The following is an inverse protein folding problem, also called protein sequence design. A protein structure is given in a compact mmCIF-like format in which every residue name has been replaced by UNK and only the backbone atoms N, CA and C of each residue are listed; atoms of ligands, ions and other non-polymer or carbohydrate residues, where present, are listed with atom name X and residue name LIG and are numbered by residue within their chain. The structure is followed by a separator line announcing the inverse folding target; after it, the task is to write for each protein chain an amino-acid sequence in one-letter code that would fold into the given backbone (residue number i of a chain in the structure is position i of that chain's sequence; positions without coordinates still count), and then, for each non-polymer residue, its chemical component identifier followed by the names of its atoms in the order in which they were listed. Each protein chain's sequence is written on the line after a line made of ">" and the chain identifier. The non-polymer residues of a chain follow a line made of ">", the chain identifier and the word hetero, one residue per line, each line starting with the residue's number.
data_IF_898592299313
#
_entry.id   IF_898592299313
#
_cell.length_a   1.000
_cell.length_b   1.000
_cell.length_c   1.000
_cell.angle_alpha   90.00
_cell.angle_beta   90.00
_cell.angle_gamma   90.00
#
_symmetry.space_group_name_H-M   'P 1'
#
loop_
_entity.id
_entity.type
_entity.pdbx_description
1 polymer ?
#
# COMPACT_ATOMS: atom_id res chain seq x y z
N UNK A 1 -8.08 65.74 7.61
CA UNK A 1 -8.30 64.36 7.20
C UNK A 1 -7.02 63.09 7.05
N UNK A 2 -7.17 61.97 7.44
CA UNK A 2 -5.99 61.30 7.20
C UNK A 2 -6.45 60.10 6.32
N UNK A 3 -5.91 59.39 4.99
CA UNK A 3 -6.29 58.60 4.69
C UNK A 3 -5.56 57.66 4.80
N UNK A 4 -6.08 56.42 5.67
CA UNK A 4 -5.22 55.30 5.25
C UNK A 4 -5.24 54.54 4.60
N UNK A 5 -4.01 53.77 3.69
CA UNK A 5 -4.45 53.12 2.12
C UNK A 5 -4.03 51.72 3.04
N UNK A 6 -5.43 51.03 3.16
CA UNK A 6 -5.36 49.30 3.62
C UNK A 6 -4.75 48.32 1.67
N UNK A 7 -3.27 48.06 2.45
CA UNK A 7 -2.93 47.13 1.18
C UNK A 7 -3.49 45.80 1.64
N UNK A 8 -4.13 45.46 1.05
CA UNK A 8 -4.80 43.80 1.51
C UNK A 8 -3.44 42.98 0.38
N UNK A 9 -2.93 42.58 0.66
CA UNK A 9 -2.23 41.33 0.41
C UNK A 9 -2.88 40.05 0.29
N UNK A 10 -3.31 39.74 -1.19
CA UNK A 10 -4.00 38.41 -1.53
C UNK A 10 -2.78 37.56 -1.44
N UNK A 11 -2.41 36.79 -0.49
CA UNK A 11 -1.54 35.36 -0.42
C UNK A 11 -2.26 34.56 -1.08
N UNK A 12 -1.67 34.37 -2.16
CA UNK A 12 -2.31 33.38 -2.97
C UNK A 12 -2.09 31.98 -2.28
N UNK A 13 -2.67 31.65 -1.88
CA UNK A 13 -2.60 29.61 -1.10
C UNK A 13 -2.55 29.07 -1.99
N UNK A 14 -1.30 28.73 -2.39
CA UNK A 14 -0.97 27.60 -3.25
C UNK A 14 -1.16 26.49 -2.10
N UNK A 15 -2.03 25.30 -3.25
CA UNK A 15 -2.30 24.18 -2.64
C UNK A 15 -0.72 23.40 -2.44
N UNK A 16 -0.91 23.04 -1.13
CA UNK A 16 0.23 21.87 -0.70
C UNK A 16 0.19 20.82 -1.11
N UNK A 17 1.00 20.61 -1.96
CA UNK A 17 1.12 18.88 -2.14
C UNK A 17 1.31 18.05 -1.69
N UNK A 18 1.00 16.63 -1.42
CA UNK A 18 1.23 15.22 -0.35
C UNK A 18 2.14 14.43 -0.75
N UNK A 19 2.80 14.44 0.47
CA UNK A 19 4.10 13.70 0.74
C UNK A 19 3.99 12.44 1.71
N UNK A 20 5.36 11.68 1.70
CA UNK A 20 4.97 9.92 2.04
C UNK A 20 6.24 9.08 2.81
N UNK A 21 5.02 8.39 3.87
CA UNK A 21 5.56 7.10 5.03
C UNK A 21 5.11 7.76 6.10
N UNK A 22 4.74 7.46 7.19
CA UNK A 22 4.77 8.06 8.41
C UNK A 22 5.36 7.40 9.19
N UNK A 23 6.45 8.20 10.15
CA UNK A 23 7.35 7.25 11.13
C UNK A 23 8.13 6.21 11.10
N UNK A 24 8.29 5.93 9.29
CA UNK A 24 9.28 5.05 8.76
C UNK A 24 10.75 5.76 9.00
N UNK A 25 11.13 4.93 7.66
CA UNK A 25 12.87 5.23 7.31
C UNK A 25 12.53 4.60 5.82
N UNK A 26 14.08 5.28 4.65
CA UNK A 26 13.92 4.60 3.95
C UNK A 26 14.47 3.47 3.57
N UNK A 27 13.92 2.78 2.81
CA UNK A 27 14.33 1.32 2.55
C UNK A 27 16.00 1.18 2.03
N UNK A 28 16.73 0.56 2.39
CA UNK A 28 17.62 0.25 1.50
C UNK A 28 17.59 -0.52 -0.02
N UNK A 29 17.66 0.28 -1.37
CA UNK A 29 17.28 0.03 -2.31
C UNK A 29 17.03 -1.07 -2.77
N UNK A 30 15.72 -1.61 -3.22
CA UNK A 30 15.56 -2.95 -3.95
C UNK A 30 15.44 -4.00 -3.29
N UNK A 31 15.63 -3.58 -1.77
CA UNK A 31 15.59 -4.70 -0.46
C UNK A 31 14.22 -5.30 -0.61
N UNK A 32 12.87 -4.45 -0.82
CA UNK A 32 11.59 -4.93 -1.10
C UNK A 32 11.42 -5.33 -2.65
N UNK A 33 11.92 -6.30 -2.90
CA UNK A 33 11.80 -6.28 -4.54
C UNK A 33 10.73 -6.99 -5.33
N UNK A 34 9.53 -7.28 -3.93
CA UNK A 34 8.21 -7.39 -4.62
C UNK A 34 7.17 -6.51 -4.84
N UNK A 35 7.56 -5.43 -4.21
CA UNK A 35 6.77 -4.06 -4.19
C UNK A 35 7.05 -3.50 -5.70
N UNK A 36 5.33 -3.28 -6.21
CA UNK A 36 5.22 -2.42 -7.45
C UNK A 36 4.92 -1.07 -6.80
N UNK A 37 5.12 0.07 -8.10
CA UNK A 37 4.40 0.86 -8.17
C UNK A 37 3.04 0.78 -9.03
N UNK A 38 1.80 0.90 -9.13
CA UNK A 38 0.75 1.20 -9.94
C UNK A 38 0.58 2.75 -10.74
N UNK A 39 1.08 2.93 -11.72
CA UNK A 39 0.75 3.91 -12.44
C UNK A 39 -0.21 3.71 -13.29
N UNK A 40 -0.86 5.20 -13.25
CA UNK A 40 -1.64 5.72 -14.06
C UNK A 40 -1.59 7.33 -14.72
N UNK A 41 0.10 7.63 -15.12
CA UNK A 41 0.13 9.27 -15.23
C UNK A 41 0.89 9.53 -13.91
N UNK A 42 0.61 9.21 -12.84
CA UNK A 42 1.39 9.47 -11.82
C UNK A 42 1.34 7.67 -11.09
N UNK A 43 2.32 7.87 -10.06
CA UNK A 43 1.94 6.94 -8.98
C UNK A 43 0.87 7.07 -8.27
N UNK A 44 -0.10 6.44 -7.60
CA UNK A 44 -1.61 6.20 -7.27
C UNK A 44 -1.41 5.27 -5.98
N UNK A 45 -1.02 3.97 -6.45
CA UNK A 45 -1.47 2.62 -5.69
C UNK A 45 0.13 2.00 -5.64
N UNK A 46 0.42 1.08 -4.25
CA UNK A 46 1.35 0.16 -4.17
C UNK A 46 0.94 -1.39 -4.80
N UNK A 47 1.68 -2.25 -5.19
CA UNK A 47 1.05 -3.52 -5.47
C UNK A 47 2.39 -4.63 -4.79
N UNK A 48 1.98 -5.85 -4.94
CA UNK A 48 3.06 -6.94 -4.53
C UNK A 48 2.78 -7.85 -5.94
N UNK A 49 4.03 -8.30 -6.26
CA UNK A 49 4.18 -9.23 -7.45
C UNK A 49 4.49 -10.75 -6.71
N UNK A 50 3.56 -11.52 -7.06
CA UNK A 50 3.23 -12.88 -6.32
C UNK A 50 3.57 -14.17 -7.11
N UNK A 51 3.49 -13.14 -8.61
CA UNK A 51 4.61 -14.64 -10.24
C UNK A 51 4.88 -13.56 -10.77
N UNK A 52 5.88 -14.64 -12.14
CA UNK A 52 6.07 -13.68 -13.19
C UNK A 52 5.38 -12.52 -13.82
N UNK A 53 3.72 -12.94 -13.60
CA UNK A 53 2.80 -12.61 -14.40
C UNK A 53 1.69 -12.08 -13.56
N UNK A 54 1.61 -11.88 -12.07
CA UNK A 54 0.25 -11.63 -11.20
C UNK A 54 0.90 -10.60 -10.25
N UNK A 55 -0.08 -9.69 -10.14
CA UNK A 55 0.59 -8.64 -8.68
C UNK A 55 -0.59 -8.79 -7.96
N UNK A 56 -0.16 -8.46 -6.33
CA UNK A 56 -1.40 -8.24 -5.80
C UNK A 56 -1.88 -7.10 -5.54
N UNK A 57 -2.95 -6.17 -5.10
CA UNK A 57 -3.09 -5.03 -4.72
C UNK A 57 -4.65 -5.24 -4.41
N UNK A 58 -4.78 -3.32 -3.77
CA UNK A 58 -6.27 -3.38 -2.98
C UNK A 58 -7.53 -3.50 -4.15
N UNK A 59 -8.42 -3.70 -3.86
CA UNK A 59 -9.76 -3.72 -4.64
C UNK A 59 -10.22 -1.98 -5.23
N UNK A 60 -9.60 -1.32 -4.39
CA UNK A 60 -10.09 0.45 -4.26
C UNK A 60 -9.41 1.20 -5.02
N UNK A 61 -7.77 0.46 -4.97
CA UNK A 61 -7.12 0.89 -6.38
C UNK A 61 -7.60 0.65 -7.71
N UNK A 62 -8.55 0.30 -8.15
CA UNK A 62 -9.20 -0.49 -9.68
C UNK A 62 -8.91 0.83 -10.48
N UNK A 63 -8.61 0.71 -11.48
CA UNK A 63 -8.48 1.16 -13.05
C UNK A 63 -8.93 -0.17 -14.09
N UNK A 64 -9.41 0.80 -14.97
CA UNK A 64 -9.46 -0.47 -16.07
C UNK A 64 -7.95 -0.86 -17.06
N UNK A 65 -7.30 0.20 -16.96
CA UNK A 65 -5.53 -0.31 -16.94
C UNK A 65 -5.07 0.55 -16.81
N UNK A 66 -3.59 -0.50 -16.16
CA UNK A 66 -2.45 0.60 -15.06
C UNK A 66 -1.39 0.20 -16.00
N UNK A 67 -0.42 0.65 -15.77
CA UNK A 67 1.27 0.42 -16.08
C UNK A 67 1.58 -0.27 -14.57
N UNK A 68 2.30 -1.19 -14.70
CA UNK A 68 3.13 -1.60 -13.23
C UNK A 68 4.58 -1.23 -13.52
N UNK A 69 4.99 -0.59 -12.34
CA UNK A 69 6.32 -0.35 -12.33
C UNK A 69 7.19 -1.51 -11.36
N UNK A 70 8.02 -1.74 -11.69
CA UNK A 70 8.78 -2.92 -11.00
C UNK A 70 10.24 -2.59 -10.87
N UNK A 71 11.11 -3.06 -9.59
CA UNK A 71 12.22 -2.42 -9.73
C UNK A 71 12.70 -1.08 -9.34
N UNK A 72 11.56 -0.81 -8.78
CA UNK A 72 11.95 1.02 -8.51
C UNK A 72 12.15 1.36 -7.49
N UNK A 73 13.42 2.23 -7.08
CA UNK A 73 12.92 2.59 -6.05
C UNK A 73 12.84 3.73 -5.91
N UNK A 74 13.66 5.07 -6.59
CA UNK A 74 12.95 6.10 -6.66
C UNK A 74 11.89 6.55 -7.69
N UNK A 75 10.80 6.23 -7.50
CA UNK A 75 9.71 6.75 -9.04
C UNK A 75 9.77 7.92 -9.10
N UNK A 76 10.38 8.94 -8.92
CA UNK A 76 11.02 10.24 -10.40
C UNK A 76 12.28 9.82 -10.86
N UNK A 77 13.16 9.21 -10.84
CA UNK A 77 14.39 9.07 -11.36
C UNK A 77 14.10 7.24 -11.86
N UNK A 78 14.90 7.25 -13.09
CA UNK A 78 15.25 6.33 -14.22
C UNK A 78 16.59 5.43 -13.50
N UNK A 79 16.94 4.96 -12.90
CA UNK A 79 17.74 4.17 -11.56
C UNK A 79 18.64 2.83 -12.83
N UNK A 80 17.77 2.39 -14.08
CA UNK A 80 18.16 1.49 -14.89
C UNK A 80 17.90 -0.01 -14.52
N UNK A 81 17.43 -0.04 -13.51
CA UNK A 81 16.57 -1.34 -12.81
C UNK A 81 15.11 -1.89 -13.22
N UNK A 82 14.55 -0.87 -13.70
CA UNK A 82 12.98 -0.54 -14.10
C UNK A 82 12.62 -2.08 -14.89
N UNK A 83 10.98 -2.31 -14.42
CA UNK A 83 10.10 -3.05 -15.72
C UNK A 83 9.24 -2.04 -15.48
N UNK A 84 8.69 -1.58 -16.78
CA UNK A 84 7.34 -0.75 -16.88
C UNK A 84 6.30 -2.00 -17.73
N UNK A 85 5.45 -2.37 -17.20
CA UNK A 85 4.97 -3.86 -17.61
C UNK A 85 3.47 -3.33 -17.73
N UNK A 86 2.39 -3.00 -18.54
CA UNK A 86 0.90 -2.46 -18.74
C UNK A 86 0.43 -3.92 -17.91
N UNK A 87 -0.96 -3.86 -17.28
CA UNK A 87 -1.91 -4.68 -17.17
C UNK A 87 -2.35 -5.59 -18.25
N UNK A 88 -3.01 -6.26 -19.03
CA UNK A 88 -3.59 -7.57 -19.38
C UNK A 88 -4.98 -7.62 -19.23
N UNK A 89 -5.00 -7.43 -17.35
CA UNK A 89 -6.42 -7.64 -17.00
C UNK A 89 -6.26 -7.22 -15.33
N UNK A 90 -7.49 -6.64 -14.74
CA UNK A 90 -7.70 -6.05 -13.67
C UNK A 90 -8.41 -6.79 -12.98
N UNK A 91 -8.81 -7.20 -11.88
CA UNK A 91 -9.74 -8.24 -11.38
C UNK A 91 -9.83 -7.99 -9.94
N UNK A 92 -10.70 -7.48 -9.43
CA UNK A 92 -11.09 -7.01 -8.26
C UNK A 92 -11.71 -8.58 -7.40
N UNK A 93 -11.84 -8.73 -6.24
CA UNK A 93 -12.93 -10.04 -5.63
C UNK A 93 -13.91 -9.83 -6.01
N UNK A 94 -14.77 -10.64 -6.37
CA UNK A 94 -16.26 -10.44 -6.40
C UNK A 94 -17.01 -10.00 -5.49
N UNK A 95 -16.48 -10.13 -4.20
CA UNK A 95 -17.14 -9.93 -3.25
C UNK A 95 -16.80 -8.83 -2.32
N UNK A 96 -15.84 -7.69 -3.33
CA UNK A 96 -15.82 -6.17 -2.83
C UNK A 96 -17.02 -5.48 -2.92
N UNK A 97 -16.75 -4.68 -1.55
CA UNK A 97 -17.77 -3.76 -1.24
C UNK A 97 -16.68 -2.54 -0.78
N UNK A 98 -17.44 -1.70 -1.79
CA UNK A 98 -16.88 0.00 -2.09
C UNK A 98 -17.56 0.64 -0.91
N UNK A 99 -18.50 -0.22 -0.11
CA UNK A 99 -19.47 0.75 1.48
C UNK A 99 -18.50 0.77 2.29
N UNK A 100 -18.30 -0.23 2.85
CA UNK A 100 -17.26 -0.54 4.18
C UNK A 100 -16.15 -1.39 3.82
N UNK A 101 -15.39 -0.62 2.71
CA UNK A 101 -14.01 -1.29 2.28
C UNK A 101 -14.03 -3.51 2.29
N UNK A 102 -15.04 -4.10 2.71
CA UNK A 102 -14.73 -5.34 2.43
C UNK A 102 -14.20 -6.02 1.16
N UNK A 103 -13.25 -6.99 1.84
CA UNK A 103 -12.98 -8.19 0.72
C UNK A 103 -12.16 -7.12 -0.43
N UNK A 104 -10.97 -6.27 0.44
CA UNK A 104 -10.89 -5.12 -0.45
C UNK A 104 -9.10 -6.10 -1.20
N UNK A 105 -9.31 -6.68 -1.79
CA UNK A 105 -7.99 -7.35 -2.85
C UNK A 105 -8.46 -7.92 -4.28
N UNK A 106 -7.24 -7.54 -5.01
CA UNK A 106 -7.18 -7.37 -6.18
C UNK A 106 -6.00 -8.11 -7.11
N UNK A 107 -5.93 -8.77 -8.43
CA UNK A 107 -5.24 -9.40 -8.83
C UNK A 107 -5.35 -8.28 -10.31
N UNK A 108 -4.12 -8.48 -10.44
CA UNK A 108 -3.75 -7.76 -11.70
C UNK A 108 -2.76 -8.68 -12.79
N UNK A 109 -2.91 -8.89 -13.24
CA UNK A 109 -2.26 -9.45 -14.48
C UNK A 109 -1.38 -8.85 -15.76
N UNK A 110 -0.32 -9.17 -15.71
CA UNK A 110 0.47 -8.27 -16.64
C UNK A 110 0.28 -8.45 -17.96
N UNK A 111 0.80 -7.84 -18.67
CA UNK A 111 0.52 -8.01 -20.47
C UNK A 111 1.86 -8.97 -21.03
N UNK A 112 3.31 -8.93 -20.06
CA UNK A 112 3.92 -9.85 -20.08
C UNK A 112 4.30 -10.14 -18.91
N UNK A 113 5.51 -11.49 -18.69
CA UNK A 113 5.97 -11.77 -17.34
C UNK A 113 6.73 -10.41 -16.83
N UNK A 114 6.94 -10.33 -15.95
CA UNK A 114 8.58 -9.72 -15.55
C UNK A 114 9.72 -10.42 -15.28
N UNK A 115 10.40 -10.15 -15.80
CA UNK A 115 12.08 -10.80 -15.92
C UNK A 115 12.79 -10.81 -14.31
N UNK A 116 12.60 -11.76 -13.87
CA UNK A 116 12.84 -11.61 -12.57
C UNK A 116 14.45 -12.23 -12.74
N UNK A 117 15.07 -10.97 -11.16
CA UNK A 117 16.40 -10.79 -11.05
C UNK A 117 16.47 -10.22 -9.63
N UNK A 118 17.31 -9.65 -9.29
CA UNK A 118 17.61 -9.31 -7.77
C UNK A 118 17.20 -8.38 -7.11
N UNK A 119 16.65 -7.49 -8.37
CA UNK A 119 15.58 -6.11 -8.30
C UNK A 119 13.96 -6.84 -8.02
N UNK A 120 14.18 -7.54 -8.86
CA UNK A 120 12.43 -7.36 -8.80
C UNK A 120 12.56 -9.02 -9.04
N UNK A 121 11.49 -9.53 -7.66
CA UNK A 121 11.47 -11.04 -6.95
C UNK A 121 9.83 -10.94 -6.54
N UNK A 122 9.21 -12.54 -6.79
CA UNK A 122 8.34 -12.88 -5.78
C UNK A 122 7.88 -12.40 -4.37
N UNK A 123 6.56 -12.24 -3.89
CA UNK A 123 6.39 -12.75 -2.52
C UNK A 123 5.63 -13.88 -2.34
N UNK A 124 6.04 -14.44 -1.51
CA UNK A 124 5.15 -15.82 -1.45
C UNK A 124 3.69 -15.57 -0.94
N UNK A 125 2.70 -16.21 -1.30
CA UNK A 125 1.15 -16.04 -0.64
C UNK A 125 1.04 -17.04 0.70
N UNK A 126 0.66 -16.54 1.88
CA UNK A 126 0.62 -17.16 3.35
C UNK A 126 0.47 -18.24 3.15
N UNK A 127 0.98 -18.87 3.88
CA UNK A 127 0.67 -20.70 4.01
C UNK A 127 -0.62 -20.93 5.15
N UNK A 128 -0.59 -19.88 5.90
CA UNK A 128 -1.79 -19.68 7.25
C UNK A 128 -1.43 -18.32 7.45
N UNK A 129 -2.45 -17.97 8.44
CA UNK A 129 -2.59 -16.39 8.91
C UNK A 129 -1.80 -16.06 10.32
N UNK A 130 -0.71 -15.26 10.18
CA UNK A 130 -0.10 -14.50 10.88
C UNK A 130 -0.50 -14.14 12.17
N UNK A 131 -0.47 -14.56 13.36
CA UNK A 131 -0.95 -14.23 14.58
C UNK A 131 -0.75 -12.75 15.23
N UNK A 132 -2.07 -12.33 16.07
CA UNK A 132 -1.23 -10.99 17.22
C UNK A 132 0.57 -11.47 17.63
N UNK A 133 0.59 -9.62 17.38
CA UNK A 133 1.92 -9.65 18.03
C UNK A 133 2.97 -10.12 16.99
N UNK A 134 2.95 -10.87 15.79
CA UNK A 134 3.67 -10.77 14.74
C UNK A 134 4.57 -10.05 14.07
N UNK A 135 5.66 -9.33 13.78
CA UNK A 135 6.29 -8.34 13.72
C UNK A 135 6.69 -8.40 11.92
N UNK A 136 5.93 -7.50 11.38
CA UNK A 136 5.81 -7.29 10.12
C UNK A 136 6.63 -6.09 9.41
N UNK A 137 6.34 -5.94 7.83
CA UNK A 137 7.00 -4.88 7.44
C UNK A 137 6.25 -4.39 6.59
N UNK A 138 5.60 -3.05 6.69
CA UNK A 138 4.82 -2.25 5.32
C UNK A 138 6.04 -1.28 4.48
N UNK A 139 5.92 -1.05 3.63
CA UNK A 139 6.27 -0.61 2.29
C UNK A 139 5.51 0.33 1.13
N UNK A 140 5.94 1.37 1.02
CA UNK A 140 5.35 1.52 -0.10
C UNK A 140 5.82 3.31 -0.62
N UNK A 141 5.30 4.06 -1.21
CA UNK A 141 5.16 5.57 -1.64
C UNK A 141 3.75 6.94 -1.78
N UNK A 142 3.60 6.47 -0.22
CA UNK A 142 2.07 7.05 0.23
C UNK A 142 2.33 8.03 1.16
N UNK A 143 1.37 8.77 2.51
CA UNK A 143 1.61 9.48 2.93
C UNK A 143 2.71 9.60 4.36
N UNK A 144 3.76 10.48 4.15
CA UNK A 144 4.84 11.08 5.18
C UNK A 144 4.46 11.54 6.42
N UNK A 145 3.78 12.90 6.64
CA UNK A 145 3.59 13.67 7.50
C UNK A 145 4.91 14.48 7.80
N UNK A 146 6.09 14.52 6.91
CA UNK A 146 7.07 14.76 7.55
C UNK A 146 8.16 15.33 6.17
N UNK A 147 8.67 16.68 6.51
CA UNK A 147 9.35 17.40 5.85
C UNK A 147 10.78 16.77 5.14
N UNK A 148 11.12 15.97 5.51
CA UNK A 148 12.33 15.74 6.29
C UNK A 148 12.81 13.87 5.53
N UNK A 149 11.45 13.62 4.88
CA UNK A 149 12.02 11.85 4.29
C UNK A 149 11.32 12.07 2.87
N UNK A 150 11.94 11.84 2.20
CA UNK A 150 12.14 12.11 0.78
C UNK A 150 11.00 10.99 -0.03
N UNK A 151 9.80 11.26 0.23
CA UNK A 151 9.00 10.15 -0.35
C UNK A 151 9.14 9.50 -2.23
N UNK A 152 9.91 9.90 -2.88
CA UNK A 152 9.76 9.62 -4.36
C UNK A 152 10.70 7.90 -4.25
N UNK A 153 11.99 8.25 -2.93
CA UNK A 153 12.10 7.08 -2.50
C UNK A 153 11.33 5.82 -1.60
N UNK A 154 11.58 4.30 -1.73
CA UNK A 154 10.47 3.40 -0.41
C UNK A 154 10.98 3.75 0.37
N UNK A 155 9.49 3.88 0.91
CA UNK A 155 10.09 3.84 2.71
C UNK A 155 9.55 2.77 3.08
N UNK A 156 10.31 2.36 4.45
CA UNK A 156 10.14 0.88 5.00
C UNK A 156 9.06 1.61 6.56
N UNK A 157 8.55 0.53 6.94
CA UNK A 157 8.09 0.35 8.64
C UNK A 157 7.74 -0.60 9.25
N UNK A 158 8.37 -1.17 10.13
CA UNK A 158 7.48 -2.43 10.92
C UNK A 158 7.37 -2.44 11.89
N UNK A 159 5.44 -2.94 11.74
CA UNK A 159 4.91 -2.73 12.17
C UNK A 159 4.32 -4.49 13.30
N UNK A 160 3.84 -4.04 14.18
CA UNK A 160 3.00 -5.57 14.93
C UNK A 160 1.53 -5.67 13.97
N UNK A 161 1.36 -6.82 13.94
CA UNK A 161 0.07 -7.46 13.63
C UNK A 161 -0.72 -7.01 15.19
N UNK A 162 -1.86 -6.45 15.61
CA UNK A 162 -2.60 -6.07 16.93
C UNK A 162 -3.56 -7.35 17.17
N UNK A 163 -4.29 -7.65 18.24
CA UNK A 163 -5.14 -8.26 18.17
C UNK A 163 -6.50 -7.87 17.89
N UNK A 164 -7.45 -8.69 17.62
CA UNK A 164 -9.04 -8.29 17.35
C UNK A 164 -9.53 -7.59 18.14
N UNK A 165 -9.53 -7.54 19.03
CA UNK A 165 -10.43 -6.99 20.38
C UNK A 165 -9.47 -5.58 20.01
N UNK A 166 -8.21 -5.61 19.75
CA UNK A 166 -7.62 -4.21 19.93
C UNK A 166 -8.08 -3.30 18.45
N UNK A 167 -8.44 -4.19 17.67
CA UNK A 167 -8.57 -3.27 16.41
C UNK A 167 -9.96 -3.16 16.19
N UNK A 168 -11.06 -4.11 17.03
CA UNK A 168 -12.43 -3.50 17.06
C UNK A 168 -13.13 -2.78 18.20
N UNK A 169 -11.88 -2.68 19.21
CA UNK A 169 -11.90 -1.23 20.04
C UNK A 169 -11.68 0.49 19.30
N UNK A 170 -10.17 0.23 18.42
CA UNK A 170 -10.89 1.07 17.45
C UNK A 170 -11.39 1.37 16.46
N UNK A 171 -12.15 0.55 15.72
CA UNK A 171 -13.05 0.63 14.59
C UNK A 171 -14.43 -0.04 15.20
N UNK A 172 -15.02 0.13 16.35
CA UNK A 172 -16.59 -0.75 16.61
C UNK A 172 -17.31 -1.07 15.43
N UNK A 173 -17.62 -2.33 14.96
CA UNK A 173 -18.28 -2.86 14.29
C UNK A 173 -18.01 -2.60 12.69
N UNK A 174 -17.04 -1.99 12.57
CA UNK A 174 -16.46 -1.77 10.95
C UNK A 174 -15.46 -2.66 10.68
N UNK A 175 -14.87 -3.57 11.58
CA UNK A 175 -13.72 -4.85 11.03
C UNK A 175 -14.81 -6.37 10.97
N UNK A 176 -14.09 -6.72 9.78
CA UNK A 176 -14.56 -7.88 9.29
C UNK A 176 -13.89 -8.96 9.02
N UNK A 177 -13.87 -10.00 9.33
CA UNK A 177 -12.86 -11.61 8.88
C UNK A 177 -11.77 -11.05 8.22
N UNK A 178 -12.16 -10.85 6.87
CA UNK A 178 -11.04 -10.18 6.00
C UNK A 178 -10.32 -8.96 6.34
N UNK A 179 -10.41 -8.95 7.47
CA UNK A 179 -9.68 -7.10 7.95
C UNK A 179 -8.32 -7.80 8.76
N UNK A 180 -7.66 -7.21 9.24
CA UNK A 180 -6.95 -7.00 10.38
C UNK A 180 -5.85 -5.42 10.94
N UNK A 181 -5.78 -5.17 11.85
CA UNK A 181 -5.11 -4.11 12.08
C UNK A 181 -3.91 -3.93 12.76
N UNK A 182 -3.03 -3.08 12.40
CA UNK A 182 -1.35 -3.84 12.09
C UNK A 182 -0.83 -2.04 12.72
N UNK A 183 0.29 -1.84 13.55
CA UNK A 183 0.74 -0.55 13.80
C UNK A 183 0.60 -0.52 15.48
N UNK A 184 0.73 0.70 15.59
CA UNK A 184 1.29 1.24 17.04
C UNK A 184 -0.40 2.20 17.60
N UNK A 185 -1.14 1.82 18.40
CA UNK A 185 -2.53 2.75 19.16
C UNK A 185 -1.28 4.31 19.63
N UNK A 186 -0.26 3.88 20.34
CA UNK A 186 0.21 5.05 20.53
C UNK A 186 0.42 6.56 19.33
N UNK A 187 0.08 5.83 18.39
CA UNK A 187 0.73 6.61 16.73
C UNK A 187 1.73 6.98 16.32
N UNK A 188 1.88 7.89 15.36
CA UNK A 188 3.80 8.63 15.28
C UNK A 188 4.08 7.31 14.06
N UNK A 189 3.30 6.73 13.97
CA UNK A 189 4.01 5.32 12.81
C UNK A 189 2.69 4.66 12.13
N UNK A 190 2.93 4.76 10.80
CA UNK A 190 1.70 4.14 9.90
C UNK A 190 1.93 3.95 8.89
N UNK A 191 1.07 3.33 7.68
CA UNK A 191 1.01 3.28 6.46
C UNK A 191 0.02 4.80 6.16
N UNK A 192 0.04 5.37 4.98
CA UNK A 192 -0.97 6.67 4.59
C UNK A 192 -1.40 6.49 2.93
N UNK A 193 -1.60 7.92 2.69
CA UNK A 193 -2.84 7.69 1.23
C UNK A 193 -1.62 7.57 0.32
N UNK A 194 -1.77 6.66 -0.85
CA UNK A 194 -0.92 6.29 -1.46
C UNK A 194 -0.14 5.34 -1.46
N UNK A 195 -0.24 4.34 -0.14
CA UNK A 195 0.41 3.03 0.30
C UNK A 195 -0.51 1.74 0.19
N UNK A 196 -1.91 2.19 -0.08
CA UNK A 196 -3.04 1.61 -0.82
C UNK A 196 -2.60 0.31 -1.64
N UNK A 197 -2.98 -0.79 -1.47
CA UNK A 197 -2.47 -1.87 -2.55
C UNK A 197 -1.03 -1.99 -2.12
N UNK A 198 -0.44 -1.93 -1.06
CA UNK A 198 1.08 -1.92 -0.58
C UNK A 198 1.08 -3.38 0.12
N UNK A 199 2.32 -3.98 0.28
CA UNK A 199 2.26 -4.96 0.82
C UNK A 199 2.48 -4.97 2.32
N UNK A 200 2.01 -5.86 2.94
CA UNK A 200 2.65 -5.96 4.57
C UNK A 200 3.33 -7.70 4.76
N UNK A 201 4.57 -7.82 5.25
CA UNK A 201 5.21 -8.79 4.82
C UNK A 201 5.90 -9.65 6.08
N UNK A 202 5.25 -10.96 6.74
CA UNK A 202 5.61 -11.09 7.83
C UNK A 202 5.81 -12.22 7.31
N UNK A 203 7.48 -12.90 8.08
CA UNK A 203 8.56 -13.73 7.52
C UNK A 203 8.17 -14.04 6.31
N UNK A 204 8.46 -13.44 5.51
CA UNK A 204 8.63 -13.35 4.14
C UNK A 204 7.36 -13.94 2.88
N UNK A 205 6.42 -13.92 3.93
CA UNK A 205 5.04 -14.14 3.18
C UNK A 205 3.97 -12.95 2.96
N UNK A 206 3.62 -12.85 2.08
CA UNK A 206 2.50 -11.35 2.02
C UNK A 206 0.96 -11.24 2.93
N UNK A 207 1.13 -11.63 4.30
CA UNK A 207 0.44 -11.54 5.47
C UNK A 207 -1.11 -10.52 4.85
N UNK A 208 -0.84 -9.56 4.17
CA UNK A 208 -1.75 -8.19 4.08
C UNK A 208 -1.56 -7.10 2.75
N UNK A 209 -2.56 -6.68 3.03
CA UNK A 209 -2.61 -5.53 1.73
C UNK A 209 -3.30 -4.53 2.33
N UNK A 210 -2.14 -3.16 2.19
CA UNK A 210 -3.02 -1.79 2.68
C UNK A 210 -4.15 -1.71 2.24
N UNK A 211 -5.07 -0.79 3.13
CA UNK A 211 -6.67 -1.13 2.94
C UNK A 211 -6.91 0.53 2.94
N UNK A 212 -7.25 0.68 4.83
CA UNK A 212 -7.72 1.73 4.87
C UNK A 212 -7.37 1.99 6.40
N UNK A 213 -7.41 3.34 6.86
CA UNK A 213 -7.31 4.13 8.29
C UNK A 213 -8.24 5.32 8.56
N UNK A 214 -8.14 5.64 9.81
CA UNK A 214 -9.23 6.87 10.12
C UNK A 214 -7.81 7.99 10.23
N UNK A 215 -7.52 8.93 9.46
CA UNK A 215 -6.29 9.49 9.16
C UNK A 215 -5.38 8.59 9.00
N UNK A 216 -3.65 9.24 9.65
CA UNK A 216 -2.54 8.43 9.55
C UNK A 216 -2.01 8.61 10.82
N UNK A 217 -1.50 7.35 11.35
CA UNK A 217 -0.51 7.71 12.71
C UNK A 217 -1.21 8.25 13.54
N UNK A 218 -2.86 8.45 13.86
CA UNK A 218 -3.48 9.07 14.86
C UNK A 218 -3.19 8.10 16.03
N UNK A 219 -3.52 8.71 16.85
CA UNK A 219 -3.68 7.82 18.64
C UNK A 219 -5.25 7.16 18.51
N UNK A 220 -4.53 5.75 18.75
CA UNK A 220 -5.68 4.92 18.67
C UNK A 220 -6.75 4.58 17.66
N UNK A 221 -6.02 4.84 16.45
CA UNK A 221 -6.40 4.95 15.21
C UNK A 221 -5.75 3.98 14.08
N UNK A 222 -4.97 2.28 14.11
CA UNK A 222 -3.71 1.73 13.86
C UNK A 222 -4.58 1.33 12.35
N UNK A 223 -3.58 1.72 11.08
CA UNK A 223 -3.84 0.98 10.27
C UNK A 223 -4.95 -0.33 9.76
N UNK A 224 -5.77 -0.40 8.49
CA UNK A 224 -6.09 -2.26 8.73
C UNK A 224 -6.12 -2.17 7.19
N UNK A 225 -5.40 -3.49 6.96
CA UNK A 225 -4.98 -4.26 6.12
C UNK A 225 -6.36 -5.46 5.80
N UNK A 226 -6.31 -5.85 4.17
CA UNK A 226 -7.34 -6.81 3.94
C UNK A 226 -6.35 -8.43 4.17
N UNK A 227 -6.83 -9.04 4.62
CA UNK A 227 -6.21 -10.36 5.57
C UNK A 227 -5.97 -11.48 4.24
N UNK A 228 -4.81 -11.41 3.56
CA UNK A 228 -4.27 -12.23 2.48
C UNK A 228 -4.82 -13.79 2.84
N UNK A 229 -4.36 -14.27 3.71
CA UNK A 229 -4.63 -15.72 4.06
C UNK A 229 -5.90 -16.42 3.91
N UNK A 230 -7.13 -15.15 3.94
CA UNK A 230 -8.76 -15.78 3.47
C UNK A 230 -8.58 -15.93 2.35
N UNK A 231 -7.64 -15.41 1.75
CA UNK A 231 -8.35 -15.58 -0.06
C UNK A 231 -7.11 -16.34 -0.77
N UNK A 232 -6.45 -17.20 -0.05
CA UNK A 232 -5.73 -17.93 -0.90
C UNK A 232 -6.20 -18.75 -2.35
N UNK A 233 -7.42 -19.26 -1.88
CA UNK A 233 -8.35 -20.14 -2.87
C UNK A 233 -8.70 -19.74 -4.26
N UNK A 234 -9.16 -18.25 -3.53
CA UNK A 234 -9.39 -17.19 -4.91
C UNK A 234 -8.58 -17.19 -5.76
N UNK A 235 -7.74 -16.75 -4.77
CA UNK A 235 -5.92 -15.70 -5.61
C UNK A 235 -5.43 -17.24 -6.51
N UNK A 236 -4.99 -18.55 -6.14
CA UNK A 236 -4.83 -19.58 -6.95
C UNK A 236 -5.96 -19.76 -8.22
N UNK A 237 -7.31 -19.99 -7.34
CA UNK A 237 -8.06 -20.22 -8.63
C UNK A 237 -8.10 -19.10 -9.98
N UNK A 238 -7.87 -18.32 -9.10
CA UNK A 238 -7.91 -16.76 -10.21
C UNK A 238 -6.65 -17.29 -11.29
N UNK A 239 -5.70 -17.31 -10.96
CA UNK A 239 -4.20 -17.37 -11.67
C UNK A 239 -4.21 -18.42 -12.35
N UNK A 240 -4.68 -19.49 -11.79
CA UNK A 240 -5.18 -20.72 -12.45
C UNK A 240 -5.72 -20.63 -14.06
N UNK A 241 -6.83 -19.54 -13.82
CA UNK A 241 -8.14 -20.00 -14.83
C UNK A 241 -7.94 -18.82 -15.95
N UNK A 242 -6.88 -18.05 -15.76
CA UNK A 242 -6.56 -16.86 -16.91
C UNK A 242 -4.88 -16.47 -17.14
#
# INVERSE_FOLDING_TARGET
>A
MRSLVFVLLIGAAFALEEDKIVGGYECTPHSQAHQVSLNSGYHFCGGSLVSADWVVSAAHCYKSRVEVRLGEHNIRVTEGNEQFIRSSRVIRHPNYSSYNIDNDIMLIKLSKPATLNQYVKTVALPTSCAPAGTMCKVTGWGNTMSSTADGNKLQCLNIPILSEQDCDNSYPGMITDAMFCAGYLEGGKDSCQGDSGGPVVCNGELQGVVSWGYGCAERDNPGVYAKVCLFNSWLESTMASY
#
